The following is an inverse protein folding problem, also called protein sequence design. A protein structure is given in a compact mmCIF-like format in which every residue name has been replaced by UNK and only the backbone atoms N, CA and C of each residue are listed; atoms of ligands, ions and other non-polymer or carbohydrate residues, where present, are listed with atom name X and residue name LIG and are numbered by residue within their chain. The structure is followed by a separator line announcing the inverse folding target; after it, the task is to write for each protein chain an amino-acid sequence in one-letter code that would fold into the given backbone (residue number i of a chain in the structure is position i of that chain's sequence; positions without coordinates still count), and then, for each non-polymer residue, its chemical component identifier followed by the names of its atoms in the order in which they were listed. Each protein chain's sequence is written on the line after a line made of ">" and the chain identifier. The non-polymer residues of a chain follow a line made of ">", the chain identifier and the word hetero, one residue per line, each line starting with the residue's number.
data_IF_303165472799
#
_entry.id   IF_303165472799
#
_cell.length_a   1.000
_cell.length_b   1.000
_cell.length_c   1.000
_cell.angle_alpha   90.00
_cell.angle_beta   90.00
_cell.angle_gamma   90.00
#
_symmetry.space_group_name_H-M   'P 1'
#
loop_
_entity.id
_entity.type
_entity.pdbx_description
1 polymer ?
#
# COMPACT_ATOMS: atom_id res chain seq x y z
N UNK A 1 -5.05 26.88 -38.27
CA UNK A 1 -5.72 27.00 -36.88
C UNK A 1 -5.06 27.48 -35.87
N UNK A 2 -5.29 28.29 -34.97
CA UNK A 2 -4.68 29.36 -33.87
C UNK A 2 -4.39 28.05 -32.61
N UNK A 3 -2.72 28.13 -32.23
CA UNK A 3 -2.62 26.62 -31.18
C UNK A 3 -3.96 26.72 -30.50
N UNK A 4 -4.73 27.79 -30.10
CA UNK A 4 -5.71 27.72 -29.30
C UNK A 4 -7.37 26.91 -29.64
N UNK A 5 -7.06 27.13 -30.92
CA UNK A 5 -8.35 26.43 -31.56
C UNK A 5 -8.14 24.66 -31.51
N UNK A 6 -6.79 24.51 -31.88
CA UNK A 6 -6.18 22.96 -31.51
C UNK A 6 -6.66 22.05 -30.22
N UNK A 7 -6.25 23.11 -29.36
CA UNK A 7 -6.31 22.78 -27.81
C UNK A 7 -7.73 22.58 -27.28
N UNK A 8 -8.63 23.70 -28.15
CA UNK A 8 -10.15 23.17 -27.99
C UNK A 8 -10.60 21.93 -28.43
N UNK A 9 -10.73 21.78 -29.76
CA UNK A 9 -10.48 20.77 -30.41
C UNK A 9 -10.18 19.43 -29.95
N UNK A 10 -9.18 19.37 -29.21
CA UNK A 10 -8.68 18.16 -28.40
C UNK A 10 -9.05 18.18 -26.99
N UNK A 11 -9.83 18.96 -26.86
CA UNK A 11 -10.85 18.61 -25.39
C UNK A 11 -12.24 18.01 -25.92
N UNK A 12 -12.69 18.75 -26.84
CA UNK A 12 -14.05 18.29 -27.57
C UNK A 12 -13.82 16.81 -27.96
N UNK A 13 -12.44 16.42 -28.56
CA UNK A 13 -12.64 14.94 -29.17
C UNK A 13 -12.42 14.37 -27.60
N UNK A 14 -11.59 14.20 -26.89
CA UNK A 14 -11.64 13.83 -25.39
C UNK A 14 -13.13 13.49 -24.86
N UNK A 15 -13.80 14.70 -24.70
CA UNK A 15 -15.13 14.61 -24.06
C UNK A 15 -16.02 13.74 -25.53
N UNK A 16 -15.83 14.03 -26.62
CA UNK A 16 -16.76 12.73 -27.55
C UNK A 16 -15.76 10.94 -27.13
N UNK A 17 -14.61 10.85 -26.92
CA UNK A 17 -14.26 9.71 -26.40
C UNK A 17 -14.57 9.10 -25.21
N UNK A 18 -14.62 10.21 -24.04
CA UNK A 18 -15.18 9.75 -22.93
C UNK A 18 -16.33 10.28 -22.29
N UNK A 19 -17.81 10.08 -22.82
CA UNK A 19 -18.59 10.87 -22.77
C UNK A 19 -19.32 10.74 -21.38
N UNK A 20 -19.31 9.71 -20.74
CA UNK A 20 -19.27 9.70 -18.89
C UNK A 20 -19.03 10.34 -17.86
N UNK A 21 -19.56 11.18 -17.18
CA UNK A 21 -19.30 12.74 -16.04
C UNK A 21 -18.27 11.85 -15.65
N UNK A 22 -17.93 11.21 -15.01
CA UNK A 22 -17.12 9.88 -14.24
C UNK A 22 -15.74 9.72 -14.98
N UNK A 23 -15.96 9.63 -16.09
CA UNK A 23 -14.52 9.42 -16.53
C UNK A 23 -13.82 10.75 -16.96
N UNK A 24 -14.44 11.80 -17.81
CA UNK A 24 -13.57 12.94 -17.93
C UNK A 24 -14.25 14.31 -16.88
N UNK A 25 -13.77 14.63 -16.11
CA UNK A 25 -13.81 15.71 -15.54
C UNK A 25 -13.05 16.71 -15.74
N UNK A 26 -13.79 17.67 -15.87
CA UNK A 26 -13.21 19.48 -16.79
C UNK A 26 -12.72 19.90 -15.47
N UNK A 27 -11.84 20.80 -15.29
CA UNK A 27 -11.57 21.60 -14.09
C UNK A 27 -12.58 22.94 -14.65
N UNK A 28 -13.29 23.55 -13.38
CA UNK A 28 -14.38 24.15 -13.55
C UNK A 28 -14.07 25.78 -14.59
N UNK A 29 -12.64 26.54 -14.96
CA UNK A 29 -12.02 26.88 -15.67
C UNK A 29 -12.16 26.85 -17.10
N UNK A 30 -12.08 25.17 -16.83
CA UNK A 30 -11.34 24.93 -18.35
C UNK A 30 -13.08 24.41 -19.21
N UNK A 31 -13.86 23.65 -17.55
CA UNK A 31 -15.65 23.82 -18.48
C UNK A 31 -16.08 25.22 -18.58
N UNK A 32 -15.83 26.10 -18.00
CA UNK A 32 -16.34 27.27 -18.10
C UNK A 32 -16.28 27.71 -19.71
N UNK A 33 -14.50 28.05 -20.33
CA UNK A 33 -13.76 28.70 -21.43
C UNK A 33 -14.36 27.39 -22.33
N UNK A 34 -14.47 26.21 -22.35
CA UNK A 34 -15.22 25.24 -23.47
C UNK A 34 -16.36 25.80 -24.25
N UNK A 35 -17.32 25.85 -22.55
CA UNK A 35 -18.80 26.64 -22.75
C UNK A 35 -19.03 27.69 -23.20
N UNK A 36 -18.03 28.82 -23.50
CA UNK A 36 -18.21 29.95 -24.13
C UNK A 36 -16.49 30.54 -24.55
N UNK A 37 -16.52 30.24 -25.11
CA UNK A 37 -14.75 30.49 -26.03
C UNK A 37 -14.62 31.87 -26.04
N UNK A 38 -15.69 32.74 -25.99
CA UNK A 38 -15.13 34.71 -26.09
C UNK A 38 -15.01 35.09 -24.75
N UNK A 39 -14.79 33.81 -23.57
CA UNK A 39 -13.67 34.68 -22.45
C UNK A 39 -12.38 34.50 -22.50
N UNK A 40 -11.90 35.47 -21.72
CA UNK A 40 -10.43 35.28 -21.58
C UNK A 40 -9.95 33.62 -21.48
N UNK A 41 -8.77 33.79 -22.06
CA UNK A 41 -8.62 31.81 -22.50
C UNK A 41 -7.63 31.54 -21.02
N UNK A 42 -8.15 30.99 -20.36
CA UNK A 42 -7.17 30.19 -18.86
C UNK A 42 -5.70 29.64 -19.27
N UNK A 43 -4.67 29.98 -18.32
CA UNK A 43 -3.06 29.73 -18.91
C UNK A 43 -2.95 27.91 -19.49
N UNK A 44 -4.24 27.34 -18.76
CA UNK A 44 -3.78 26.25 -18.97
C UNK A 44 -5.20 25.47 -18.93
N UNK A 45 -5.66 24.13 -20.34
CA UNK A 45 -7.12 23.64 -20.03
C UNK A 45 -6.66 22.43 -18.76
N UNK A 46 -7.43 21.87 -17.84
CA UNK A 46 -6.82 20.70 -16.66
C UNK A 46 -8.22 20.28 -17.02
N UNK A 47 -7.89 18.71 -17.11
CA UNK A 47 -8.75 18.21 -16.79
C UNK A 47 -8.16 16.84 -15.89
N UNK A 48 -9.32 15.60 -15.29
CA UNK A 48 -8.69 14.35 -15.04
C UNK A 48 -9.46 13.52 -16.12
N UNK A 49 -8.95 12.10 -16.23
CA UNK A 49 -9.52 11.39 -16.98
C UNK A 49 -9.21 10.19 -15.67
N UNK A 50 -9.93 9.11 -15.72
CA UNK A 50 -10.82 8.06 -14.96
C UNK A 50 -10.81 7.01 -15.79
N UNK A 51 -9.68 6.01 -16.46
CA UNK A 51 -9.20 4.97 -17.11
C UNK A 51 -9.71 3.92 -16.27
N UNK A 52 -10.85 3.54 -16.56
CA UNK A 52 -11.12 1.70 -16.27
C UNK A 52 -9.97 0.48 -16.80
N UNK A 53 -9.48 0.02 -16.17
CA UNK A 53 -8.65 -1.16 -16.69
C UNK A 53 -9.35 -2.05 -17.76
N UNK A 54 -9.45 -2.64 -18.90
CA UNK A 54 -9.83 -3.58 -19.38
C UNK A 54 -9.13 -5.05 -18.86
N UNK A 55 -10.80 -5.89 -18.92
CA UNK A 55 -10.29 -6.97 -17.92
C UNK A 55 -11.32 -7.05 -16.77
N UNK A 56 -10.71 -8.60 -16.19
CA UNK A 56 -11.48 -9.10 -15.08
C UNK A 56 -11.60 -8.46 -13.33
N UNK A 57 -11.26 -7.27 -13.70
CA UNK A 57 -11.19 -5.96 -12.58
C UNK A 57 -11.78 -5.16 -12.94
N UNK A 58 -13.04 -4.63 -13.23
CA UNK A 58 -13.67 -3.49 -13.48
C UNK A 58 -13.21 -2.70 -11.98
N UNK A 59 -12.87 -2.93 -10.80
CA UNK A 59 -12.66 -1.79 -9.42
C UNK A 59 -11.29 -1.73 -9.60
N UNK A 60 -10.71 -1.76 -10.60
CA UNK A 60 -9.11 -0.94 -10.96
C UNK A 60 -9.89 0.15 -12.23
N UNK A 61 -8.99 1.40 -11.38
CA UNK A 61 -9.68 2.72 -12.18
C UNK A 61 -8.14 3.40 -12.35
N UNK A 62 -7.05 4.04 -13.64
CA UNK A 62 -6.43 4.74 -13.39
C UNK A 62 -6.71 6.27 -13.25
N UNK A 63 -6.45 6.84 -12.38
CA UNK A 63 -6.47 8.61 -12.85
C UNK A 63 -5.55 9.28 -12.94
N UNK A 64 -5.56 9.83 -14.61
CA UNK A 64 -4.56 10.54 -15.44
C UNK A 64 -5.23 12.35 -15.23
N UNK A 65 -4.53 13.12 -14.50
CA UNK A 65 -3.91 14.33 -14.58
C UNK A 65 -3.67 14.93 -16.21
N UNK A 66 -4.34 15.49 -16.72
CA UNK A 66 -4.11 16.22 -17.98
C UNK A 66 -3.94 17.61 -18.20
N UNK A 67 -3.30 18.56 -18.72
CA UNK A 67 -3.08 20.00 -18.62
C UNK A 67 -2.42 20.01 -20.12
N UNK A 68 -3.20 20.83 -20.98
CA UNK A 68 -2.73 21.58 -22.45
C UNK A 68 -2.57 22.68 -22.11
N UNK A 69 -1.55 23.12 -22.52
CA UNK A 69 -1.44 24.31 -23.25
C UNK A 69 -0.63 25.06 -24.41
N UNK A 70 -1.12 25.71 -25.57
CA UNK A 70 -0.58 26.13 -26.97
C UNK A 70 -0.32 25.02 -26.99
N UNK A 71 -0.74 23.38 -27.41
CA UNK A 71 -0.11 22.03 -27.72
C UNK A 71 0.92 21.63 -27.20
N UNK A 72 0.85 22.19 -25.99
CA UNK A 72 1.76 21.51 -24.88
C UNK A 72 1.07 20.64 -24.00
N UNK A 73 1.18 19.00 -24.22
CA UNK A 73 0.44 18.50 -23.13
C UNK A 73 1.35 17.94 -22.23
N UNK A 74 0.83 17.85 -21.11
CA UNK A 74 1.30 17.47 -19.59
C UNK A 74 0.25 16.30 -19.39
N UNK A 75 0.63 14.66 -19.03
CA UNK A 75 -0.03 14.00 -18.49
C UNK A 75 1.32 13.56 -16.78
N UNK A 76 0.10 13.81 -16.01
CA UNK A 76 0.47 12.75 -14.74
C UNK A 76 -0.66 12.31 -14.15
N UNK A 77 -0.01 10.46 -14.55
CA UNK A 77 -0.37 9.51 -13.78
C UNK A 77 -0.39 9.36 -12.67
N UNK A 78 -1.81 9.35 -11.44
CA UNK A 78 -1.94 9.49 -9.94
C UNK A 78 -1.49 7.82 -9.63
N UNK A 79 -0.27 8.10 -9.07
CA UNK A 79 -0.27 6.42 -8.36
C UNK A 79 -1.36 5.80 -7.57
N UNK A 80 -2.18 4.76 -8.34
CA UNK A 80 -2.97 3.84 -7.49
C UNK A 80 -2.84 3.68 -6.88
N UNK A 81 -3.48 2.77 -5.71
CA UNK A 81 -3.37 2.04 -4.10
C UNK A 81 -2.89 1.23 -4.24
N UNK A 82 -3.28 0.62 -5.59
CA UNK A 82 -2.88 -0.78 -5.98
C UNK A 82 -1.39 -1.14 -6.25
N UNK A 83 -0.74 -0.27 -7.36
CA UNK A 83 1.02 -0.21 -7.34
C UNK A 83 1.32 0.35 -6.32
N UNK A 84 2.88 -0.76 -6.29
CA UNK A 84 3.79 -0.09 -5.37
C UNK A 84 4.40 0.56 -5.85
N UNK A 85 5.78 1.77 -5.60
CA UNK A 85 6.13 2.65 -5.89
C UNK A 85 6.88 2.35 -6.60
N UNK A 86 7.29 1.35 -6.93
CA UNK A 86 8.21 0.70 -8.28
C UNK A 86 7.90 0.62 -9.44
N UNK A 87 6.54 -0.09 -9.41
CA UNK A 87 5.33 -0.50 -10.40
C UNK A 87 4.88 1.40 -10.64
N UNK A 88 4.55 1.63 -10.28
CA UNK A 88 4.36 2.93 -10.19
C UNK A 88 5.27 4.23 -11.03
N UNK A 89 6.71 3.78 -10.79
CA UNK A 89 7.29 4.72 -11.48
C UNK A 89 7.59 3.84 -12.83
N UNK A 90 7.47 2.48 -13.59
CA UNK A 90 8.01 2.03 -14.49
C UNK A 90 6.38 2.53 -15.21
N UNK A 91 5.13 2.22 -14.88
CA UNK A 91 4.12 3.06 -15.45
C UNK A 91 3.98 4.31 -15.74
N UNK A 92 4.75 5.87 -15.12
CA UNK A 92 5.00 6.85 -15.29
C UNK A 92 6.43 6.90 -16.63
N UNK A 93 7.07 5.98 -16.24
CA UNK A 93 8.12 5.99 -17.51
C UNK A 93 7.73 5.44 -18.73
N UNK A 94 7.03 4.74 -19.42
CA UNK A 94 6.23 4.13 -19.76
C UNK A 94 5.55 5.25 -20.85
N UNK A 95 5.28 6.64 -20.73
CA UNK A 95 4.74 7.72 -21.23
C UNK A 95 5.74 8.06 -22.27
N UNK A 96 4.98 7.95 -23.64
CA UNK A 96 6.13 8.78 -24.48
C UNK A 96 6.41 10.07 -24.31
N UNK A 97 7.41 10.64 -24.95
CA UNK A 97 8.03 11.50 -24.90
C UNK A 97 7.22 12.81 -26.56
N UNK A 98 6.29 13.59 -25.99
CA UNK A 98 6.18 14.82 -26.86
C UNK A 98 6.63 14.86 -27.91
N UNK A 99 6.36 14.62 -29.49
CA UNK A 99 7.44 14.95 -30.38
C UNK A 99 6.28 16.33 -30.78
N UNK A 100 7.28 17.30 -31.23
CA UNK A 100 6.61 18.65 -31.56
C UNK A 100 5.88 18.44 -32.71
N UNK A 101 5.64 17.44 -33.34
CA UNK A 101 5.26 17.44 -35.10
C UNK A 101 3.90 16.95 -35.13
N UNK A 102 3.66 16.31 -33.79
CA UNK A 102 2.66 14.99 -33.63
C UNK A 102 1.40 15.72 -32.95
N UNK A 103 0.42 15.77 -33.11
CA UNK A 103 -1.33 16.45 -32.64
C UNK A 103 -1.06 16.41 -30.95
N UNK A 104 -1.50 17.15 -30.42
CA UNK A 104 -2.35 16.85 -29.04
C UNK A 104 -2.96 15.87 -28.80
N UNK A 105 -3.85 15.54 -29.60
CA UNK A 105 -4.83 14.57 -29.48
C UNK A 105 -4.40 13.24 -29.48
N UNK A 106 -3.65 13.16 -30.78
CA UNK A 106 -2.74 12.08 -31.18
C UNK A 106 -1.91 11.44 -30.34
N UNK A 107 -1.07 12.34 -29.56
CA UNK A 107 -0.60 11.97 -28.33
C UNK A 107 -1.01 11.59 -27.37
N UNK A 108 -1.77 12.51 -26.69
CA UNK A 108 -2.74 11.91 -25.74
C UNK A 108 -3.38 10.59 -25.63
N UNK A 109 -3.84 10.35 -27.10
CA UNK A 109 -4.52 9.35 -27.03
C UNK A 109 -3.20 7.79 -26.92
N UNK A 110 -2.48 8.29 -27.76
CA UNK A 110 -1.04 6.83 -28.04
C UNK A 110 -0.66 6.75 -26.47
N UNK A 111 -0.45 7.60 -25.33
CA UNK A 111 -0.15 7.96 -24.10
C UNK A 111 -1.36 7.06 -22.96
N UNK A 112 -2.11 6.97 -23.79
CA UNK A 112 -3.00 6.18 -22.54
C UNK A 112 -3.27 5.22 -23.08
N UNK A 113 -2.96 4.88 -23.93
CA UNK A 113 -2.78 3.04 -24.84
C UNK A 113 -1.90 2.59 -24.92
N UNK A 114 -0.84 3.46 -23.98
CA UNK A 114 0.57 2.66 -23.79
C UNK A 114 0.17 2.80 -22.15
N UNK A 115 -0.10 3.67 -21.29
CA UNK A 115 -0.47 3.16 -19.67
C UNK A 115 -1.17 2.22 -19.87
N UNK A 116 -2.75 2.31 -20.18
CA UNK A 116 -3.52 0.86 -20.32
C UNK A 116 -2.84 -0.19 -20.02
N UNK A 117 -1.61 -0.31 -21.39
CA UNK A 117 -0.98 -1.63 -21.72
C UNK A 117 -0.18 -2.15 -20.52
N UNK A 118 0.77 -1.25 -19.98
CA UNK A 118 1.51 -0.85 -19.56
C UNK A 118 0.93 -1.49 -17.75
N UNK A 119 -0.19 -0.36 -17.48
CA UNK A 119 -0.95 -0.92 -16.22
C UNK A 119 -1.67 -2.42 -15.83
N UNK A 120 -2.22 -2.77 -17.35
CA UNK A 120 -2.30 -4.26 -16.95
C UNK A 120 -1.73 -5.48 -17.36
N UNK A 121 -0.46 -5.16 -17.49
CA UNK A 121 0.88 -6.23 -17.49
C UNK A 121 1.17 -6.10 -16.09
N UNK A 122 1.10 -4.96 -15.87
CA UNK A 122 1.56 -4.86 -13.61
C UNK A 122 0.79 -5.21 -12.72
N UNK A 123 -0.54 -5.55 -13.83
CA UNK A 123 -2.31 -5.71 -12.62
C UNK A 123 -1.95 -7.21 -12.69
N UNK A 124 -1.46 -7.91 -14.09
CA UNK A 124 -1.28 -9.23 -14.16
C UNK A 124 -0.03 -9.99 -13.25
N UNK A 125 1.26 -9.17 -13.44
CA UNK A 125 2.55 -9.39 -12.15
C UNK A 125 1.93 -9.48 -10.97
N UNK A 126 1.35 -8.28 -10.80
CA UNK A 126 0.43 -8.56 -9.40
C UNK A 126 -0.15 -9.72 -8.95
N UNK A 127 -0.90 -10.12 -9.91
CA UNK A 127 -1.45 -10.89 -9.49
C UNK A 127 -1.36 -12.36 -9.94
N UNK A 128 -0.43 -12.20 -10.58
CA UNK A 128 0.45 -13.52 -10.91
C UNK A 128 1.95 -13.74 -9.43
N UNK A 129 1.97 -12.72 -9.21
CA UNK A 129 3.03 -12.86 -7.76
C UNK A 129 1.97 -13.27 -6.47
N UNK A 130 0.55 -12.75 -6.44
CA UNK A 130 -0.15 -13.03 -5.72
C UNK A 130 -0.80 -14.79 -5.95
N UNK A 131 -1.10 -14.94 -6.75
CA UNK A 131 -0.97 -16.71 -7.41
C UNK A 131 0.14 -17.24 -6.88
N UNK A 132 0.94 -16.79 -7.30
CA UNK A 132 2.06 -17.97 -6.78
C UNK A 132 3.04 -17.74 -5.63
N UNK A 133 2.67 -16.50 -4.88
CA UNK A 133 2.40 -17.07 -3.35
C UNK A 133 1.36 -17.59 -3.19
N UNK A 134 -0.19 -18.17 -3.51
CA UNK A 134 -1.27 -18.98 -2.99
C UNK A 134 -0.93 -20.16 -3.33
N UNK A 135 0.48 -20.28 -4.52
CA UNK A 135 0.41 -22.05 -4.62
C UNK A 135 1.05 -22.64 -3.76
N UNK A 136 0.42 -23.51 -3.16
CA UNK A 136 1.03 -24.29 -1.91
C UNK A 136 2.77 -25.13 -2.67
N UNK A 137 3.78 -23.83 -2.46
CA UNK A 137 4.92 -24.15 -2.43
C UNK A 137 4.90 -24.24 -0.48
N UNK A 138 5.77 -25.27 -0.18
CA UNK A 138 6.21 -25.95 1.48
C UNK A 138 5.98 -24.25 2.42
N UNK A 139 5.16 -24.63 3.14
CA UNK A 139 5.01 -23.21 4.19
C UNK A 139 6.35 -22.64 4.95
N UNK A 140 6.65 -21.66 4.51
CA UNK A 140 7.86 -21.40 5.45
C UNK A 140 7.42 -21.11 6.76
N UNK A 141 7.30 -21.98 7.37
CA UNK A 141 6.85 -22.05 8.86
C UNK A 141 8.12 -20.82 9.53
N UNK A 142 7.92 -20.07 9.83
CA UNK A 142 8.41 -18.86 10.39
C UNK A 142 7.81 -18.15 11.87
N UNK A 143 8.87 -18.12 12.75
CA UNK A 143 9.12 -17.28 14.10
C UNK A 143 9.93 -16.03 13.74
N UNK A 144 8.78 -14.92 13.67
CA UNK A 144 9.41 -13.75 13.70
C UNK A 144 8.70 -12.71 15.05
N UNK A 145 9.59 -11.78 15.53
CA UNK A 145 9.92 -11.04 16.61
C UNK A 145 9.76 -9.81 16.16
N UNK A 146 8.95 -8.91 16.47
CA UNK A 146 9.13 -7.50 16.60
C UNK A 146 9.20 -7.09 17.60
N UNK A 147 9.65 -5.66 17.35
CA UNK A 147 9.88 -4.53 18.82
C UNK A 147 9.34 -3.80 18.58
N UNK A 148 8.21 -3.10 19.64
CA UNK A 148 7.54 -1.34 19.39
C UNK A 148 8.12 -0.41 20.49
N UNK A 149 8.63 0.56 20.21
CA UNK A 149 9.04 1.39 21.06
C UNK A 149 7.90 1.46 22.19
N UNK A 150 6.40 1.69 21.80
CA UNK A 150 5.60 1.75 22.68
C UNK A 150 4.18 1.05 22.10
N UNK A 151 3.81 0.57 22.90
CA UNK A 151 2.18 -0.11 22.21
C UNK A 151 0.94 0.36 23.60
N UNK A 152 0.07 1.14 23.96
CA UNK A 152 -0.48 1.34 24.81
C UNK A 152 -2.37 1.73 24.56
N UNK A 153 -2.18 1.48 22.74
CA UNK A 153 -3.90 1.65 22.97
C UNK A 153 -4.36 0.21 23.00
N UNK A 154 -5.67 0.04 23.60
CA UNK A 154 -6.73 -1.20 23.41
C UNK A 154 -6.83 -1.48 21.79
N UNK A 155 -7.17 -0.55 21.34
CA UNK A 155 -8.00 -0.67 19.78
C UNK A 155 -6.58 -1.32 19.01
N UNK A 156 -5.38 -0.61 19.12
CA UNK A 156 -4.56 -1.33 18.72
C UNK A 156 -3.85 -2.90 18.60
N UNK A 157 -4.00 -3.21 20.00
CA UNK A 157 -3.68 -4.34 20.52
C UNK A 157 -4.94 -5.10 19.94
N UNK A 158 -5.64 -4.95 20.17
CA UNK A 158 -7.33 -5.96 19.77
C UNK A 158 -6.60 -5.77 18.17
N UNK A 159 -6.57 -5.13 17.20
CA UNK A 159 -6.89 -5.47 15.95
C UNK A 159 -5.48 -6.36 15.42
N UNK A 160 -3.89 -6.35 16.21
CA UNK A 160 -3.24 -6.97 16.17
C UNK A 160 -3.72 -8.64 15.99
N UNK A 161 -4.65 -8.69 17.59
CA UNK A 161 -5.02 -10.30 17.75
C UNK A 161 -6.45 -10.85 16.63
N UNK A 162 -7.11 -9.87 16.46
CA UNK A 162 -8.36 -9.70 15.56
C UNK A 162 -7.71 -10.18 14.10
N UNK A 163 -7.16 -9.45 13.54
CA UNK A 163 -6.34 -9.64 11.99
C UNK A 163 -5.54 -11.40 11.94
N UNK A 164 -4.34 -11.44 12.86
CA UNK A 164 -3.47 -12.54 12.99
C UNK A 164 -4.43 -13.92 12.56
N UNK A 165 -5.45 -14.38 12.62
CA UNK A 165 -6.47 -15.78 12.50
C UNK A 165 -6.43 -15.40 11.16
N UNK A 166 -6.60 -14.40 10.31
CA UNK A 166 -6.99 -14.62 8.63
C UNK A 166 -6.35 -14.30 7.56
N UNK A 167 -4.79 -14.34 8.36
CA UNK A 167 -3.28 -14.91 7.58
C UNK A 167 -2.95 -16.24 8.31
N UNK A 168 -3.64 -17.06 8.85
CA UNK A 168 -3.46 -18.13 9.84
C UNK A 168 -2.07 -18.09 11.06
N UNK A 169 -2.48 -16.83 11.10
CA UNK A 169 -0.67 -16.94 12.26
C UNK A 169 -1.49 -17.24 13.60
N UNK A 170 -0.61 -17.28 14.33
CA UNK A 170 -0.45 -17.53 15.71
C UNK A 170 0.90 -16.72 16.52
N UNK A 171 0.47 -16.66 17.71
CA UNK A 171 1.53 -16.13 18.44
C UNK A 171 0.89 -15.20 19.80
N UNK A 172 1.70 -13.92 20.32
CA UNK A 172 1.45 -13.18 21.28
C UNK A 172 1.19 -11.53 20.87
N UNK A 173 0.18 -10.54 21.41
CA UNK A 173 0.96 -9.69 21.82
C UNK A 173 1.72 -8.66 23.45
N UNK A 174 2.60 -8.29 23.84
CA UNK A 174 3.13 -7.93 25.05
C UNK A 174 2.62 -6.45 24.73
N UNK A 175 1.55 -5.75 25.23
CA UNK A 175 1.69 -4.10 25.13
C UNK A 175 2.53 -3.28 26.78
N UNK A 176 3.42 -2.44 26.24
CA UNK A 176 3.89 -1.13 27.11
C UNK A 176 4.61 -0.85 26.70
N UNK A 177 6.36 -0.39 27.16
CA UNK A 177 7.10 0.50 27.05
C UNK A 177 8.28 -0.66 27.62
N UNK A 178 9.74 -1.12 26.52
CA UNK A 178 8.96 -1.80 25.07
C UNK A 178 7.71 -2.56 25.28
N UNK A 179 7.08 -2.50 23.70
CA UNK A 179 6.29 -3.86 23.41
C UNK A 179 6.75 -4.61 22.55
N UNK A 180 6.07 -6.42 22.68
CA UNK A 180 6.85 -6.84 21.79
C UNK A 180 5.32 -7.53 21.03
N UNK A 181 5.53 -8.42 19.92
CA UNK A 181 4.23 -8.65 19.18
C UNK A 181 5.61 -10.44 18.67
N UNK A 182 5.04 -11.48 19.04
CA UNK A 182 5.82 -12.46 18.61
C UNK A 182 4.30 -13.32 17.22
N UNK A 183 4.81 -13.69 16.13
CA UNK A 183 4.14 -14.31 15.37
C UNK A 183 4.69 -15.62 14.47
N UNK A 184 4.06 -16.74 14.66
CA UNK A 184 4.07 -17.50 14.16
C UNK A 184 3.18 -17.92 12.78
N UNK A 185 3.91 -18.85 11.86
CA UNK A 185 3.26 -19.28 10.43
C UNK A 185 4.17 -18.60 9.33
N UNK A 186 2.97 -18.97 8.06
CA UNK A 186 3.80 -18.74 6.84
C UNK A 186 4.90 -17.20 6.36
N UNK A 187 5.92 -17.21 6.34
CA UNK A 187 6.70 -15.92 6.45
C UNK A 187 6.17 -14.89 5.42
N UNK A 188 5.82 -15.38 4.30
CA UNK A 188 4.96 -14.07 3.19
C UNK A 188 3.49 -13.39 4.24
N UNK A 189 3.05 -14.49 4.66
CA UNK A 189 1.85 -13.98 5.37
C UNK A 189 2.17 -13.52 6.54
N UNK A 190 3.38 -13.44 7.02
CA UNK A 190 3.43 -12.27 7.87
C UNK A 190 3.50 -10.77 7.36
N UNK A 191 4.77 -10.96 6.70
CA UNK A 191 5.02 -9.51 5.67
C UNK A 191 3.33 -9.15 5.48
N UNK A 192 2.55 -9.52 4.71
CA UNK A 192 1.40 -9.10 4.51
C UNK A 192 0.59 -8.47 5.62
N UNK A 193 0.35 -9.13 6.70
CA UNK A 193 -0.47 -9.10 8.09
C UNK A 193 0.61 -7.52 8.53
N UNK A 194 1.81 -7.63 8.60
CA UNK A 194 2.34 -6.33 8.94
C UNK A 194 2.37 -4.92 7.72
N UNK A 195 1.90 -5.65 6.74
CA UNK A 195 1.17 -4.47 5.53
C UNK A 195 0.25 -3.42 6.42
N UNK A 196 -0.88 -4.65 6.06
CA UNK A 196 -1.85 -4.70 6.53
C UNK A 196 -2.63 -3.81 7.57
N UNK A 197 -1.98 -4.18 8.98
CA UNK A 197 -2.04 -3.49 10.05
C UNK A 197 -1.10 -2.18 9.64
N UNK A 198 -0.34 -1.67 9.44
CA UNK A 198 -0.08 -0.37 9.18
C UNK A 198 -0.37 0.67 8.05
N UNK A 199 -0.96 0.33 7.29
CA UNK A 199 -1.44 0.98 5.71
C UNK A 199 -3.27 0.74 6.36
N UNK A 200 -4.03 -0.31 6.56
CA UNK A 200 -5.57 -0.58 6.68
C UNK A 200 -5.77 -0.10 8.38
N UNK A 201 -5.47 -1.36 9.17
CA UNK A 201 -6.12 -0.90 10.13
C UNK A 201 -5.38 0.61 11.41
N UNK A 202 -3.92 0.83 10.72
CA UNK A 202 -3.57 2.03 11.42
C UNK A 202 -3.42 2.82 10.47
N UNK A 203 -4.42 3.04 9.42
CA UNK A 203 -4.57 3.97 8.19
C UNK A 203 -3.67 5.31 8.80
N UNK A 204 -4.60 5.96 9.88
CA UNK A 204 -4.98 7.00 10.54
C UNK A 204 -3.84 7.71 11.64
N UNK A 205 -2.92 6.21 11.72
CA UNK A 205 -2.01 6.72 12.98
C UNK A 205 -0.34 7.66 12.25
N UNK A 206 -0.22 8.68 12.98
CA UNK A 206 0.89 9.35 12.07
C UNK A 206 2.30 8.42 11.98
N UNK A 207 2.65 8.09 11.05
CA UNK A 207 4.22 7.19 10.42
C UNK A 207 5.39 6.93 11.60
N UNK A 208 5.63 8.00 11.96
CA UNK A 208 6.35 8.03 13.64
C UNK A 208 6.02 7.22 14.93
N UNK A 209 4.86 6.78 15.16
CA UNK A 209 4.20 6.33 16.02
C UNK A 209 4.20 4.88 15.28
N UNK A 210 4.01 4.71 14.30
CA UNK A 210 3.66 2.96 13.39
C UNK A 210 5.37 2.18 14.00
N UNK A 211 5.96 2.68 14.01
CA UNK A 211 8.08 2.45 14.06
C UNK A 211 7.77 1.00 15.00
N UNK A 212 7.53 0.34 13.95
CA UNK A 212 7.92 -1.51 14.67
C UNK A 212 9.34 -1.88 13.61
N UNK A 213 10.08 -2.73 14.84
CA UNK A 213 11.50 -3.14 13.88
C UNK A 213 11.28 -4.83 14.35
N UNK A 214 11.83 -5.29 13.45
CA UNK A 214 11.79 -6.84 12.91
C UNK A 214 13.33 -7.06 13.86
N UNK A 215 13.46 -7.57 14.54
CA UNK A 215 14.12 -8.36 15.74
C UNK A 215 14.95 -9.70 15.35
N UNK A 216 14.62 -10.38 15.15
CA UNK A 216 14.68 -11.73 14.61
C UNK A 216 13.74 -12.59 13.95
N UNK A 217 14.05 -13.51 13.75
CA UNK A 217 13.68 -13.97 12.58
C UNK A 217 13.95 -15.91 12.45
N UNK A 218 13.11 -16.36 12.76
CA UNK A 218 13.83 -18.43 12.69
C UNK A 218 12.92 -19.04 11.82
N UNK A 219 13.50 -20.11 11.21
CA UNK A 219 12.82 -21.21 10.61
C UNK A 219 12.11 -22.25 11.40
N UNK A 220 11.18 -22.61 11.57
CA UNK A 220 10.56 -23.74 12.54
C UNK A 220 10.28 -25.00 11.58
N UNK A 221 10.56 -26.31 12.07
CA UNK A 221 10.27 -26.95 11.67
C UNK A 221 8.66 -27.48 11.36
N UNK A 222 8.20 -28.11 10.72
CA UNK A 222 6.59 -28.24 10.26
C UNK A 222 6.01 -28.78 12.06
N UNK A 223 5.11 -28.74 12.41
CA UNK A 223 4.52 -29.07 13.66
C UNK A 223 4.95 -28.73 14.93
N UNK A 224 6.18 -27.50 14.84
CA UNK A 224 6.87 -26.70 15.76
C UNK A 224 6.42 -26.04 15.96
N UNK A 225 5.14 -25.15 16.00
CA UNK A 225 4.35 -23.74 16.49
C UNK A 225 4.33 -24.10 17.82
N UNK A 226 5.17 -22.80 18.67
CA UNK A 226 4.27 -22.47 20.12
C UNK A 226 3.44 -22.64 20.62
N UNK A 227 2.32 -21.89 19.84
CA UNK A 227 1.62 -21.18 19.63
C UNK A 227 0.05 -21.56 19.19
N UNK A 228 -0.77 -22.18 19.68
CA UNK A 228 -2.09 -22.63 18.74
C UNK A 228 -3.36 -21.74 18.61
N UNK A 229 -3.11 -20.16 18.98
CA UNK A 229 -3.79 -19.16 18.54
C UNK A 229 -3.29 -17.75 19.05
N UNK A 230 -3.70 -16.37 18.25
CA UNK A 230 -2.87 -15.17 18.69
C UNK A 230 -3.69 -14.60 19.89
N UNK A 231 -2.72 -14.39 21.18
CA UNK A 231 -3.33 -13.71 22.62
C UNK A 231 -2.64 -12.46 22.74
N UNK A 232 -3.65 -11.68 23.46
CA UNK A 232 -3.06 -10.35 24.34
C UNK A 232 -2.76 -10.85 25.61
N UNK A 233 -1.12 -11.23 26.00
CA UNK A 233 -0.59 -11.42 27.49
C UNK A 233 -0.13 -10.02 27.90
N UNK A 234 -1.06 -8.94 27.80
CA UNK A 234 -0.58 -7.90 28.46
C UNK A 234 -0.89 -8.10 30.17
N UNK A 235 -1.86 -8.87 30.46
CA UNK A 235 -2.48 -8.94 31.78
C UNK A 235 -1.96 -10.00 32.73
N UNK A 236 -1.24 -10.82 31.90
CA UNK A 236 -0.14 -12.11 32.60
C UNK A 236 0.94 -11.56 32.59
N UNK A 237 1.29 -10.40 32.74
CA UNK A 237 2.91 -10.00 32.85
C UNK A 237 3.04 -8.78 33.91
N UNK A 238 3.99 -9.44 35.07
CA UNK A 238 3.85 -8.24 36.37
C UNK A 238 3.86 -6.49 35.01
N UNK A 239 3.45 -5.92 35.80
CA UNK A 239 3.83 -4.52 35.30
C UNK A 239 4.73 -3.19 36.31
N UNK A 240 5.00 -3.00 36.25
CA UNK A 240 5.68 -2.00 36.84
C UNK A 240 6.00 -0.45 36.93
N UNK A 241 6.51 0.83 37.72
CA UNK A 241 7.04 2.26 37.10
C UNK A 241 5.72 2.77 37.41
N UNK A 242 5.37 3.99 37.63
CA UNK A 242 4.44 4.96 38.10
C UNK A 242 3.52 5.07 37.15
N UNK A 243 3.72 4.56 36.17
CA UNK A 243 1.71 3.77 35.06
C UNK A 243 2.20 2.91 34.75
N UNK A 244 2.30 1.49 35.48
CA UNK A 244 2.19 0.29 35.15
C UNK A 244 2.16 -0.02 33.89
N UNK A 245 3.28 0.36 33.05
CA UNK A 245 3.07 0.00 31.38
C UNK A 245 4.39 -0.54 31.12
N UNK A 246 5.71 -0.56 31.94
CA UNK A 246 7.35 -1.46 31.71
C UNK A 246 6.58 -3.05 32.61
N UNK A 247 6.80 -3.47 31.69
CA UNK A 247 6.82 -5.51 31.63
C UNK A 247 7.89 -5.98 32.66
N UNK A 248 7.81 -6.39 33.14
CA UNK A 248 8.89 -7.81 33.94
C UNK A 248 9.74 -8.54 32.70
N UNK A 249 10.94 -8.13 32.49
CA UNK A 249 11.94 -8.68 31.40
C UNK A 249 11.91 -10.43 32.06
N UNK A 250 11.88 -10.73 33.21
CA UNK A 250 12.12 -11.90 34.53
C UNK A 250 10.84 -12.62 34.29
N UNK A 251 9.92 -11.90 34.02
CA UNK A 251 8.45 -12.39 34.00
C UNK A 251 8.11 -12.98 32.51
N UNK A 252 8.65 -11.90 31.51
CA UNK A 252 9.15 -12.53 30.12
C UNK A 252 9.66 -13.39 29.59
N UNK A 253 10.53 -13.49 30.17
CA UNK A 253 11.47 -14.86 30.12
C UNK A 253 11.44 -15.94 30.36
N UNK A 254 10.43 -16.19 31.84
CA UNK A 254 9.70 -17.07 32.31
C UNK A 254 9.12 -17.77 31.39
N UNK A 255 8.12 -16.96 30.81
CA UNK A 255 7.01 -17.40 29.73
C UNK A 255 7.54 -17.46 28.83
N UNK A 256 8.42 -17.32 27.92
CA UNK A 256 9.22 -17.08 26.88
C UNK A 256 10.00 -19.17 26.89
N UNK A 257 10.69 -19.55 28.69
CA UNK A 257 11.37 -20.32 28.47
C UNK A 257 9.90 -21.50 28.46
N UNK A 258 8.89 -21.07 29.46
CA UNK A 258 7.30 -22.22 29.53
C UNK A 258 7.11 -22.47 28.30
N UNK A 259 6.95 -21.55 27.36
CA UNK A 259 6.72 -21.62 25.45
C UNK A 259 7.33 -22.53 24.82
N UNK A 260 9.16 -23.38 25.30
CA UNK A 260 9.50 -23.89 24.66
C UNK A 260 10.34 -22.87 23.82
N UNK A 261 10.25 -21.26 23.79
CA UNK A 261 10.95 -20.27 22.87
C UNK A 261 11.61 -19.30 23.62
N UNK A 262 12.29 -19.71 24.92
CA UNK A 262 13.12 -18.97 26.19
C UNK A 262 14.51 -18.56 24.84
N UNK A 263 15.11 -19.50 23.97
CA UNK A 263 16.23 -19.61 23.47
C UNK A 263 16.60 -18.06 22.18
N UNK A 264 15.30 -17.43 21.96
CA UNK A 264 14.93 -16.55 20.99
C UNK A 264 15.07 -15.06 21.89
N UNK A 265 15.01 -15.15 23.33
CA UNK A 265 15.02 -14.19 23.95
C UNK A 265 16.29 -13.24 24.44
N UNK A 266 17.39 -13.64 24.16
CA UNK A 266 18.47 -13.12 23.59
C UNK A 266 18.21 -12.09 22.52
N UNK A 267 18.15 -12.39 21.50
CA UNK A 267 17.87 -12.13 20.27
C UNK A 267 16.87 -10.66 19.90
N UNK A 268 15.48 -11.60 20.82
CA UNK A 268 14.59 -10.74 20.21
C UNK A 268 14.07 -9.44 21.08
N UNK A 269 14.51 -9.60 22.43
CA UNK A 269 14.09 -8.76 24.12
C UNK A 269 15.61 -8.33 24.27
N UNK A 270 16.73 -8.21 23.97
CA UNK A 270 18.38 -7.70 24.57
C UNK A 270 18.89 -7.29 23.11
N UNK A 271 18.15 -7.58 22.42
CA UNK A 271 19.26 -7.09 20.99
C UNK A 271 20.39 -7.58 20.82
N UNK A 272 20.74 -9.39 21.37
CA UNK A 272 22.05 -9.53 21.68
C UNK A 272 22.36 -9.81 20.21
N UNK A 273 23.17 -9.79 19.00
CA UNK A 273 23.45 -10.48 18.49
C UNK A 273 23.74 -11.85 18.56
N UNK A 274 22.67 -12.76 17.72
CA UNK A 274 23.02 -14.48 18.04
C UNK A 274 24.36 -14.70 16.93
#
# INVERSE_FOLDING_TARGET
>A
MSTTDDDLDTVSLLQAMYPLPEELVLDPETERYVSSPSLAAPPFLSMTLKLPLDGEHPDKTLEIALSISRGNVKLNPRQPAWLNRTAYQTLVSSVPAQQPEVLSSEYILESIESLRATAGGLLEDEIAVQVREDTPEEERLERVWFWFPMLSTREKRKDLVQYAPRYGLTGFVLAGKPALLCLEGDGRKVEKYMSDIKSVSWGDVPSFQKKVTERFRRTLEPGTRAFTEMTDITNEITHYGQYNHRGDMGDVRRLMEKWGVGDDFGAAVLNSNA
#
